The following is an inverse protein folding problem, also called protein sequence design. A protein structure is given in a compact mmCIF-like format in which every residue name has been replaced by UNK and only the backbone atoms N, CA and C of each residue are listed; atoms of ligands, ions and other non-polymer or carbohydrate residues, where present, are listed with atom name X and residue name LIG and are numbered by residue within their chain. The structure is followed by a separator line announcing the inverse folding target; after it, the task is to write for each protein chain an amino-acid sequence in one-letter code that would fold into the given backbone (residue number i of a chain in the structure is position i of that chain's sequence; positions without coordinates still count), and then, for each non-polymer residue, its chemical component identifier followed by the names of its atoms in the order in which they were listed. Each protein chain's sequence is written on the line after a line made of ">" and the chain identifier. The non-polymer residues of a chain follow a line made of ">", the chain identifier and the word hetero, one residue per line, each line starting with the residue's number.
data_IF_765062770308
#
_entry.id   IF_765062770308
#
_cell.length_a   1.000
_cell.length_b   1.000
_cell.length_c   1.000
_cell.angle_alpha   90.00
_cell.angle_beta   90.00
_cell.angle_gamma   90.00
#
_symmetry.space_group_name_H-M   'P 1'
#
loop_
_entity.id
_entity.type
_entity.pdbx_description
1 polymer ?
#
# COMPACT_ATOMS: atom_id res chain seq x y z
N UNK A 1 -4.56 -11.91 -19.41
CA UNK A 1 -5.71 -11.06 -19.14
C UNK A 1 -6.90 -11.30 -19.64
N UNK A 2 -7.66 -11.43 -18.90
CA UNK A 2 -9.52 -11.88 -19.26
C UNK A 2 -10.13 -10.68 -19.81
N UNK A 3 -10.06 -11.15 -21.22
CA UNK A 3 -10.61 -9.90 -22.21
C UNK A 3 -12.11 -10.26 -21.86
N UNK A 4 -12.64 -10.98 -21.19
CA UNK A 4 -13.99 -10.63 -20.92
C UNK A 4 -14.55 -9.63 -19.49
N UNK A 5 -13.30 -9.68 -19.02
CA UNK A 5 -13.10 -8.61 -17.72
C UNK A 5 -13.27 -7.44 -17.92
N UNK A 6 -12.23 -7.51 -18.76
CA UNK A 6 -11.54 -6.21 -19.43
C UNK A 6 -12.48 -5.58 -20.02
N UNK A 7 -13.50 -5.93 -20.75
CA UNK A 7 -14.15 -5.38 -21.34
C UNK A 7 -15.63 -4.82 -21.08
N UNK A 8 -16.33 -5.91 -19.61
CA UNK A 8 -17.00 -5.28 -18.11
C UNK A 8 -16.38 -3.94 -17.44
N UNK A 9 -15.15 -4.34 -17.30
CA UNK A 9 -14.76 -2.80 -16.12
C UNK A 9 -14.76 -1.82 -17.54
N UNK A 10 -14.73 -1.95 -19.00
CA UNK A 10 -14.91 -0.20 -19.74
C UNK A 10 -16.61 -0.12 -19.95
N UNK A 11 -17.51 -0.92 -19.14
CA UNK A 11 -19.01 -0.76 -20.11
C UNK A 11 -19.06 0.61 -18.94
N UNK A 12 -20.15 1.34 -19.20
CA UNK A 12 -20.34 2.86 -18.45
C UNK A 12 -20.99 2.53 -17.02
N UNK A 13 -21.42 2.81 -16.10
CA UNK A 13 -21.51 2.89 -14.46
C UNK A 13 -23.20 2.28 -14.84
N UNK A 14 -23.90 2.83 -15.33
CA UNK A 14 -25.47 2.58 -15.68
C UNK A 14 -25.56 0.90 -16.16
N UNK A 15 -24.66 0.43 -17.00
CA UNK A 15 -24.73 -0.82 -17.41
C UNK A 15 -24.20 -1.69 -16.20
N UNK A 16 -22.84 -1.17 -16.08
CA UNK A 16 -22.52 -2.15 -15.03
C UNK A 16 -23.26 -2.41 -13.31
N UNK A 17 -24.32 -0.90 -13.36
CA UNK A 17 -25.07 -1.23 -12.16
C UNK A 17 -26.44 -2.26 -12.85
N UNK A 18 -26.48 -2.40 -14.09
CA UNK A 18 -27.35 -3.38 -14.57
C UNK A 18 -27.22 -5.01 -14.49
N UNK A 19 -26.04 -4.92 -14.80
CA UNK A 19 -25.37 -6.26 -14.64
C UNK A 19 -25.31 -6.92 -12.88
N UNK A 20 -25.15 -6.03 -11.77
CA UNK A 20 -25.74 -5.86 -10.40
C UNK A 20 -26.80 -6.42 -10.24
N UNK A 21 -27.63 -6.08 -10.91
CA UNK A 21 -29.34 -6.09 -11.26
C UNK A 21 -29.77 -4.91 -10.34
N UNK A 22 -29.45 -3.46 -10.43
CA UNK A 22 -30.07 -2.45 -9.16
C UNK A 22 -29.24 -2.54 -7.47
N UNK A 23 -28.09 -4.18 -7.64
CA UNK A 23 -28.02 -4.13 -6.23
C UNK A 23 -26.86 -3.39 -5.26
N UNK A 24 -26.84 -1.85 -5.65
CA UNK A 24 -25.85 -1.05 -5.19
C UNK A 24 -25.80 -1.27 -3.60
N UNK A 25 -24.40 -1.39 -3.60
CA UNK A 25 -24.09 -1.57 -2.03
C UNK A 25 -23.65 0.00 -1.43
N UNK A 26 -25.00 0.06 -0.25
CA UNK A 26 -24.71 1.74 0.21
C UNK A 26 -24.88 1.26 1.37
N UNK A 27 -23.77 2.02 2.44
CA UNK A 27 -23.33 1.90 3.50
C UNK A 27 -22.88 3.25 3.99
N UNK A 28 -22.94 4.00 5.11
CA UNK A 28 -22.75 5.25 5.57
C UNK A 28 -23.02 6.17 5.05
N UNK A 29 -24.00 5.99 4.23
CA UNK A 29 -24.50 7.56 2.97
C UNK A 29 -23.83 7.47 2.42
N UNK A 30 -23.17 6.28 1.64
CA UNK A 30 -21.85 5.92 0.44
C UNK A 30 -22.45 5.23 -0.19
N UNK A 31 -22.27 5.31 -1.59
CA UNK A 31 -22.73 4.09 -2.96
C UNK A 31 -21.33 3.44 -3.58
N UNK A 32 -20.92 2.08 -3.16
CA UNK A 32 -19.74 1.77 -3.96
C UNK A 32 -19.83 2.09 -5.59
N UNK A 33 -18.78 2.31 -5.84
CA UNK A 33 -18.46 2.08 -7.50
C UNK A 33 -18.98 1.22 -8.15
N UNK A 34 -19.99 1.02 -8.93
CA UNK A 34 -20.59 -0.50 -9.32
C UNK A 34 -18.80 -1.39 -10.20
N UNK A 35 -18.19 -0.91 -10.58
CA UNK A 35 -17.14 -1.34 -11.42
C UNK A 35 -15.97 -2.32 -9.66
N UNK A 36 -16.50 -1.38 -8.67
CA UNK A 36 -15.53 -2.28 -7.64
C UNK A 36 -16.24 -3.44 -6.79
N UNK A 37 -17.69 -3.34 -6.76
CA UNK A 37 -18.91 -4.39 -6.22
C UNK A 37 -18.65 -5.69 -7.74
N UNK A 38 -18.29 -5.29 -8.40
CA UNK A 38 -17.70 -6.44 -9.14
C UNK A 38 -16.85 -7.46 -9.32
N UNK A 39 -15.68 -6.52 -8.91
CA UNK A 39 -14.29 -6.94 -8.53
C UNK A 39 -14.40 -7.31 -7.07
N UNK A 40 -15.47 -7.30 -5.83
CA UNK A 40 -15.24 -7.39 -4.69
C UNK A 40 -16.39 -9.19 -5.17
N UNK A 41 -17.22 -9.26 -5.92
CA UNK A 41 -17.63 -10.68 -6.07
C UNK A 41 -16.83 -11.56 -7.15
N UNK A 42 -16.10 -11.17 -7.75
CA UNK A 42 -15.32 -11.77 -7.81
C UNK A 42 -14.05 -12.65 -7.44
N UNK A 43 -13.26 -11.57 -6.58
CA UNK A 43 -12.49 -11.98 -5.53
C UNK A 43 -12.82 -12.90 -4.51
N UNK A 44 -14.18 -12.16 -3.97
CA UNK A 44 -14.99 -13.23 -3.25
C UNK A 44 -15.15 -14.84 -3.81
N UNK A 45 -15.95 -14.60 -5.21
CA UNK A 45 -15.97 -15.95 -5.95
C UNK A 45 -14.81 -16.73 -5.80
N UNK A 46 -13.62 -16.07 -6.02
CA UNK A 46 -11.95 -16.49 -6.38
C UNK A 46 -11.09 -17.19 -4.95
N UNK A 47 -11.41 -16.64 -3.87
CA UNK A 47 -11.06 -16.70 -2.89
C UNK A 47 -10.50 -18.35 -2.87
N UNK A 48 -9.52 -18.18 -2.19
CA UNK A 48 -8.98 -19.60 -1.82
C UNK A 48 -8.91 -20.21 -0.95
N UNK A 49 -9.77 -19.41 0.03
CA UNK A 49 -9.76 -20.79 1.26
C UNK A 49 -11.28 -19.94 1.93
N UNK A 50 -12.40 -20.01 2.84
CA UNK A 50 -12.96 -19.28 3.72
C UNK A 50 -12.66 -19.06 4.80
N UNK A 51 -11.58 -20.31 5.27
CA UNK A 51 -10.79 -19.89 6.70
C UNK A 51 -9.48 -19.94 6.62
N UNK A 52 -9.25 -18.80 6.78
CA UNK A 52 -7.41 -18.04 6.60
C UNK A 52 -6.35 -19.04 6.96
N UNK A 53 -6.70 -19.26 8.49
CA UNK A 53 -6.02 -20.29 9.01
C UNK A 53 -5.65 -21.54 8.30
N UNK A 54 -6.60 -21.96 7.77
CA UNK A 54 -6.47 -23.51 7.38
C UNK A 54 -5.52 -23.85 6.28
N UNK A 55 -4.59 -22.46 5.87
CA UNK A 55 -3.64 -22.38 4.96
C UNK A 55 -2.16 -21.96 5.26
N UNK A 56 -1.28 -22.68 5.30
CA UNK A 56 0.02 -22.09 5.13
C UNK A 56 -0.06 -20.42 4.69
N UNK A 57 1.00 -19.80 5.05
CA UNK A 57 1.29 -18.37 4.45
C UNK A 57 1.89 -18.71 3.13
N UNK A 58 2.68 -19.46 3.02
CA UNK A 58 3.51 -19.88 1.70
C UNK A 58 2.66 -20.09 0.47
N UNK A 59 1.93 -20.91 0.67
CA UNK A 59 0.13 -20.90 0.10
C UNK A 59 -0.53 -19.98 -0.06
N UNK A 60 -0.85 -19.29 1.07
CA UNK A 60 -1.73 -18.14 0.09
C UNK A 60 -0.48 -16.63 -0.68
N UNK A 61 0.48 -16.64 -0.28
CA UNK A 61 1.48 -16.04 -1.15
C UNK A 61 1.37 -16.51 -2.65
N UNK A 62 2.12 -17.58 -2.70
CA UNK A 62 1.69 -18.29 -4.05
C UNK A 62 0.29 -18.46 -4.58
N UNK A 63 -0.78 -18.03 -4.30
CA UNK A 63 -2.06 -17.66 -5.15
C UNK A 63 -2.28 -16.21 -4.97
N UNK A 64 -1.13 -15.40 -3.90
CA UNK A 64 -1.69 -13.69 -4.33
C UNK A 64 -0.59 -13.44 -5.44
N UNK A 65 0.80 -13.81 -5.60
CA UNK A 65 1.42 -13.95 -6.70
C UNK A 65 0.53 -14.64 -7.92
N UNK A 66 0.37 -15.32 -7.96
CA UNK A 66 -0.29 -15.87 -9.21
C UNK A 66 -1.56 -15.35 -9.76
N UNK A 67 -2.40 -14.94 -8.95
CA UNK A 67 -3.38 -14.13 -9.45
C UNK A 67 -3.06 -12.22 -9.62
N UNK A 68 -1.98 -11.60 -9.32
CA UNK A 68 -1.70 -10.10 -9.62
C UNK A 68 -2.34 -9.57 -10.59
N UNK A 69 -1.73 -10.28 -11.85
CA UNK A 69 -2.04 -9.31 -13.22
C UNK A 69 -3.43 -9.22 -13.38
N UNK A 70 -4.27 -10.13 -12.66
CA UNK A 70 -5.26 -10.54 -13.04
C UNK A 70 -6.46 -9.47 -13.10
N UNK A 71 -6.46 -8.14 -12.07
CA UNK A 71 -7.17 -7.25 -11.71
C UNK A 71 -6.16 -6.03 -12.25
N UNK A 72 -5.48 -5.64 -13.02
CA UNK A 72 -4.68 -4.86 -12.70
C UNK A 72 -4.66 -4.75 -14.66
N UNK A 73 -4.75 -3.07 -14.94
CA UNK A 73 -4.22 -3.03 -16.55
C UNK A 73 -3.03 -2.97 -16.84
N UNK A 74 -3.08 -3.14 -17.78
CA UNK A 74 -1.95 -3.46 -18.73
C UNK A 74 -0.69 -2.42 -18.16
N UNK A 75 0.37 -2.58 -17.80
CA UNK A 75 1.19 -1.38 -16.95
C UNK A 75 2.36 -0.80 -18.44
N UNK A 76 2.63 0.15 -18.17
CA UNK A 76 3.83 0.62 -19.38
C UNK A 76 4.62 -0.17 -19.25
N UNK A 77 5.07 0.09 -20.32
CA UNK A 77 6.73 -0.63 -20.83
C UNK A 77 7.72 0.12 -20.58
N UNK A 78 8.17 -0.46 -18.74
CA UNK A 78 9.48 0.43 -18.11
C UNK A 78 10.36 -0.78 -17.97
N UNK A 79 11.75 -0.34 -18.15
CA UNK A 79 12.54 -1.15 -17.60
C UNK A 79 13.04 -0.92 -16.49
N UNK A 80 13.32 -2.41 -15.77
CA UNK A 80 13.59 -2.46 -14.60
C UNK A 80 15.25 -3.60 -14.37
N UNK A 81 15.92 -3.22 -12.72
CA UNK A 81 16.72 -3.90 -12.51
C UNK A 81 16.29 -4.43 -11.25
N UNK A 82 16.66 -5.25 -10.96
CA UNK A 82 16.96 -6.20 -9.09
C UNK A 82 18.10 -5.95 -8.83
N UNK A 83 18.37 -5.23 -7.51
CA UNK A 83 19.88 -5.18 -6.41
C UNK A 83 19.36 -6.30 -5.07
N UNK A 84 20.67 -6.54 -4.78
CA UNK A 84 20.44 -7.44 -3.60
C UNK A 84 20.97 -6.33 -2.65
N UNK A 85 20.15 -6.53 -1.37
CA UNK A 85 21.12 -6.07 -0.15
C UNK A 85 20.93 -6.62 0.78
N UNK A 86 22.16 -7.38 1.31
CA UNK A 86 22.68 -8.10 2.61
C UNK A 86 21.91 -7.38 3.95
N UNK A 87 21.64 -8.60 4.35
CA UNK A 87 20.87 -8.31 5.99
C UNK A 87 21.24 -9.36 6.63
N UNK A 88 20.99 -9.07 7.99
CA UNK A 88 21.94 -10.36 8.77
C UNK A 88 21.29 -11.69 8.86
N UNK A 89 20.69 -12.06 8.31
CA UNK A 89 20.45 -13.76 7.89
C UNK A 89 20.16 -13.71 6.47
N UNK A 90 20.88 -13.25 5.58
CA UNK A 90 20.34 -13.17 3.75
C UNK A 90 20.33 -12.14 3.38
N UNK A 91 19.70 -11.82 2.30
CA UNK A 91 19.10 -10.36 1.67
C UNK A 91 18.19 -10.79 0.88
N UNK A 92 17.94 -8.99 0.99
CA UNK A 92 16.71 -8.91 0.31
C UNK A 92 16.66 -7.98 -1.07
N UNK A 93 15.83 -8.25 -1.62
CA UNK A 93 15.82 -7.82 -3.15
C UNK A 93 15.31 -6.39 -3.19
N UNK A 94 15.62 -5.43 -4.27
CA UNK A 94 14.76 -4.26 -4.24
C UNK A 94 15.03 -4.04 -5.63
N UNK A 95 13.95 -3.85 -6.44
CA UNK A 95 13.49 -3.56 -7.77
C UNK A 95 13.75 -2.13 -8.00
N UNK A 96 14.66 -1.46 -8.84
CA UNK A 96 14.66 -0.14 -9.61
C UNK A 96 13.83 0.01 -10.29
N UNK A 97 12.75 0.54 -10.74
CA UNK A 97 12.34 0.96 -11.99
C UNK A 97 12.69 2.25 -12.97
N UNK A 98 12.95 2.47 -14.18
CA UNK A 98 13.94 3.40 -14.91
C UNK A 98 12.79 4.33 -15.53
N UNK A 99 12.74 6.06 -15.24
CA UNK A 99 11.87 6.65 -15.83
C UNK A 99 12.42 6.60 -17.60
N UNK A 100 11.28 7.07 -18.19
CA UNK A 100 12.00 6.65 -19.50
C UNK A 100 12.71 8.10 -20.13
N UNK A 101 13.70 7.59 -21.14
CA UNK A 101 15.25 8.49 -20.92
C UNK A 101 14.66 9.88 -21.48
N UNK A 102 13.79 10.19 -21.99
CA UNK A 102 13.79 12.17 -22.29
C UNK A 102 13.37 12.33 -20.90
N UNK A 103 12.85 12.10 -19.68
CA UNK A 103 12.07 12.68 -18.59
C UNK A 103 13.53 12.58 -17.79
N UNK A 104 13.98 14.10 -17.25
CA UNK A 104 14.56 14.31 -16.27
C UNK A 104 14.32 14.10 -14.95
N UNK A 105 14.55 13.55 -13.90
CA UNK A 105 14.31 12.95 -12.70
C UNK A 105 14.24 14.13 -11.50
N UNK A 106 15.90 14.48 -12.19
CA UNK A 106 16.17 15.46 -10.97
C UNK A 106 16.35 15.00 -9.52
N UNK A 107 16.85 13.69 -9.68
CA UNK A 107 17.41 13.04 -8.54
C UNK A 107 16.12 12.71 -7.90
N UNK A 108 14.91 12.80 -7.69
CA UNK A 108 13.72 12.54 -7.23
C UNK A 108 13.58 10.85 -7.10
N UNK A 109 13.32 10.11 -6.57
CA UNK A 109 13.04 8.74 -5.80
C UNK A 109 11.97 8.51 -5.19
N UNK A 110 11.05 7.53 -5.53
CA UNK A 110 10.58 7.19 -4.20
C UNK A 110 10.48 5.95 -3.91
N UNK A 111 11.22 5.78 -2.99
CA UNK A 111 11.22 4.08 -2.23
C UNK A 111 9.81 3.39 -1.59
N UNK A 112 9.87 2.23 -2.30
CA UNK A 112 8.17 1.67 -2.12
C UNK A 112 7.89 0.61 -1.62
N UNK A 113 7.58 0.31 -0.85
CA UNK A 113 6.71 -0.67 0.43
C UNK A 113 5.53 -1.16 0.14
N UNK A 114 5.50 -2.78 -0.32
CA UNK A 114 4.11 -3.13 -0.98
C UNK A 114 3.01 -3.26 0.34
N UNK A 115 2.00 -3.53 -0.06
CA UNK A 115 1.16 -3.99 0.77
C UNK A 115 0.95 -5.48 0.92
N UNK A 116 0.05 -5.79 2.03
CA UNK A 116 -0.66 -7.30 2.13
C UNK A 116 -0.31 -7.64 4.10
N UNK A 117 -0.52 -6.82 4.70
CA UNK A 117 -0.31 -7.34 6.62
C UNK A 117 0.69 -7.73 6.86
N UNK A 118 1.80 -7.54 5.69
CA UNK A 118 3.35 -7.67 6.35
C UNK A 118 3.41 -9.25 6.14
N UNK A 119 2.48 -9.76 5.81
CA UNK A 119 2.31 -11.18 5.58
C UNK A 119 2.46 -11.99 3.94
N UNK A 120 1.60 -11.19 3.51
CA UNK A 120 1.52 -11.53 1.95
C UNK A 120 2.25 -10.23 1.17
N UNK A 121 2.43 -10.55 -0.46
CA UNK A 121 3.02 -9.11 -1.19
C UNK A 121 4.03 -10.11 -1.68
N UNK A 122 4.40 -8.88 -2.80
CA UNK A 122 6.07 -8.82 -3.34
C UNK A 122 6.36 -8.33 -4.47
N UNK A 123 7.60 -8.37 -4.89
CA UNK A 123 7.79 -7.46 -6.06
C UNK A 123 6.91 -7.24 -7.01
N UNK A 124 6.55 -8.54 -7.45
CA UNK A 124 5.51 -9.48 -8.64
C UNK A 124 4.39 -8.90 -8.12
N UNK A 125 3.72 -8.80 -6.95
CA UNK A 125 1.99 -8.46 -7.33
C UNK A 125 1.78 -6.55 -6.89
N UNK A 126 2.88 -6.42 -6.60
CA UNK A 126 2.73 -4.47 -6.96
C UNK A 126 3.77 -3.81 -8.21
N UNK A 127 4.34 -4.79 -8.89
CA UNK A 127 4.92 -4.80 -10.13
C UNK A 127 4.48 -3.61 -11.35
N UNK A 128 2.89 -3.84 -11.35
CA UNK A 128 2.06 -2.93 -12.52
C UNK A 128 1.69 -1.48 -11.40
N UNK A 129 1.73 -1.48 -10.29
CA UNK A 129 1.38 0.01 -9.63
C UNK A 129 2.31 0.29 -9.58
N UNK A 130 3.84 -0.14 -9.02
CA UNK A 130 5.17 0.79 -9.22
C UNK A 130 5.89 1.25 -10.74
N UNK A 131 5.36 0.31 -11.77
CA UNK A 131 5.36 1.06 -12.85
C UNK A 131 4.69 1.95 -13.84
N UNK A 132 3.46 1.97 -13.18
CA UNK A 132 2.36 3.42 -13.13
C UNK A 132 2.67 4.20 -12.64
N UNK A 133 3.34 4.52 -11.29
CA UNK A 133 4.14 5.13 -10.64
C UNK A 133 5.02 6.09 -11.26
N UNK A 134 5.73 5.45 -11.99
CA UNK A 134 7.49 5.67 -12.48
C UNK A 134 6.79 6.96 -13.76
N UNK A 135 5.36 6.00 -14.42
CA UNK A 135 5.12 6.77 -15.29
C UNK A 135 4.75 8.10 -15.44
N UNK A 136 3.68 8.28 -14.35
CA UNK A 136 2.88 8.74 -13.72
C UNK A 136 3.82 10.04 -12.34
N UNK A 137 4.83 10.02 -12.42
CA UNK A 137 5.82 10.65 -11.72
C UNK A 137 7.02 11.21 -11.79
N UNK A 138 7.52 10.24 -13.33
CA UNK A 138 8.70 10.45 -13.98
C UNK A 138 9.93 10.56 -13.26
N UNK A 139 9.51 9.81 -11.86
CA UNK A 139 10.56 9.62 -10.67
C UNK A 139 11.52 7.91 -10.92
N UNK A 140 12.68 7.94 -10.32
CA UNK A 140 12.70 6.35 -10.37
C UNK A 140 12.05 5.84 -8.80
N UNK A 141 11.69 4.68 -9.24
CA UNK A 141 11.21 4.06 -8.00
C UNK A 141 11.70 2.58 -7.40
N UNK A 142 12.24 2.48 -6.63
CA UNK A 142 13.02 1.70 -5.67
C UNK A 142 11.89 0.73 -5.20
N UNK A 143 11.55 -0.52 -5.57
CA UNK A 143 10.17 -1.38 -4.74
C UNK A 143 11.26 -2.16 -3.57
N UNK A 144 10.80 -2.36 -2.30
CA UNK A 144 11.77 -3.31 -1.44
C UNK A 144 10.78 -4.37 -1.37
N UNK A 145 11.62 -5.85 -1.14
CA UNK A 145 10.63 -7.17 -0.97
C UNK A 145 11.33 -7.39 0.46
N UNK A 146 11.01 -7.24 1.29
CA UNK A 146 11.61 -6.83 2.45
C UNK A 146 10.99 -8.52 2.91
N UNK A 147 11.35 -9.02 3.99
CA UNK A 147 11.11 -10.42 4.93
C UNK A 147 9.62 -10.21 4.85
N UNK A 148 9.07 -11.28 5.48
CA UNK A 148 7.83 -11.65 5.54
C UNK A 148 7.33 -11.96 6.78
N UNK A 149 6.17 -11.78 7.60
CA UNK A 149 5.14 -12.55 9.02
C UNK A 149 4.90 -13.78 8.16
N UNK A 150 5.19 -14.65 8.75
CA UNK A 150 5.08 -14.88 10.40
C UNK A 150 6.72 -15.51 10.32
N UNK A 151 7.24 -16.07 9.59
CA UNK A 151 9.13 -16.15 9.56
C UNK A 151 9.64 -15.14 10.06
N UNK A 152 9.72 -13.55 9.58
CA UNK A 152 10.13 -12.74 10.35
C UNK A 152 9.37 -11.48 10.48
N UNK A 153 9.02 -11.53 11.88
CA UNK A 153 7.59 -10.69 12.65
C UNK A 153 8.11 -9.48 13.10
N UNK A 154 8.10 -8.60 13.18
CA UNK A 154 7.96 -7.44 14.10
C UNK A 154 9.38 -7.26 14.96
N UNK A 155 10.23 -6.90 14.73
CA UNK A 155 10.45 -5.23 13.83
C UNK A 155 11.09 -5.46 12.43
N UNK A 156 11.57 -7.27 12.00
CA UNK A 156 12.33 -7.01 10.67
C UNK A 156 11.82 -6.56 9.94
N UNK A 157 10.67 -6.56 9.15
CA UNK A 157 9.92 -6.03 7.51
C UNK A 157 10.79 -4.25 8.04
N UNK A 158 10.38 -3.91 8.85
CA UNK A 158 10.80 -2.39 8.95
C UNK A 158 12.32 -2.38 9.16
N UNK A 159 12.78 -2.92 9.63
CA UNK A 159 14.64 -2.81 9.47
C UNK A 159 14.78 -3.33 8.55
N UNK A 160 14.71 -4.16 7.87
CA UNK A 160 14.64 -3.99 6.25
C UNK A 160 14.48 -3.14 5.06
N UNK A 161 13.37 -2.12 5.61
CA UNK A 161 12.96 -1.06 4.90
C UNK A 161 13.84 -0.40 5.85
N UNK A 162 14.57 0.13 6.57
CA UNK A 162 15.60 0.88 7.22
C UNK A 162 16.90 0.57 6.53
N UNK A 163 17.17 -0.92 5.96
CA UNK A 163 18.52 -1.03 5.48
C UNK A 163 18.24 -0.86 3.95
N UNK A 164 17.39 -1.23 3.14
CA UNK A 164 16.76 -0.34 1.93
C UNK A 164 17.39 0.78 1.61
N UNK A 165 16.77 1.62 3.03
CA UNK A 165 16.86 3.44 2.63
C UNK A 165 18.48 3.58 2.99
N UNK A 166 19.00 2.84 3.93
CA UNK A 166 20.64 3.18 3.69
C UNK A 166 21.30 2.98 3.14
N UNK A 167 20.72 1.95 2.24
CA UNK A 167 22.15 1.31 1.01
C UNK A 167 21.24 2.51 -0.21
N UNK A 168 20.35 3.00 -0.67
CA UNK A 168 19.96 4.13 -1.49
C UNK A 168 21.06 5.29 -0.81
N UNK A 169 20.89 6.00 0.04
CA UNK A 169 21.56 6.54 0.16
C UNK A 169 23.51 6.60 0.23
N UNK A 170 23.52 5.08 0.42
CA UNK A 170 25.25 5.02 -0.11
C UNK A 170 25.44 4.59 -0.93
N UNK A 171 24.53 4.96 -2.16
CA UNK A 171 24.77 4.09 -3.68
C UNK A 171 24.45 5.19 -4.10
N UNK A 172 23.78 6.32 -3.67
CA UNK A 172 23.26 7.47 -4.40
C UNK A 172 23.67 8.38 -5.74
N UNK A 173 25.41 8.64 -5.69
CA UNK A 173 25.48 8.25 -7.13
C UNK A 173 25.78 7.92 -7.86
N UNK A 174 25.98 6.63 -7.56
CA UNK A 174 25.87 5.50 -8.54
C UNK A 174 24.97 4.65 -9.37
N UNK A 175 23.48 5.45 -8.62
CA UNK A 175 22.32 4.86 -8.83
C UNK A 175 21.14 6.81 -9.37
N UNK A 176 21.74 7.55 -9.21
CA UNK A 176 21.80 8.71 -9.85
C UNK A 176 20.07 9.47 -9.40
N UNK A 177 20.53 8.95 -7.61
CA UNK A 177 20.06 9.36 -6.94
C UNK A 177 19.94 10.79 -5.62
N UNK A 178 18.94 11.58 -5.55
CA UNK A 178 19.30 13.08 -4.62
C UNK A 178 19.14 11.98 -3.20
N UNK A 179 19.88 12.10 -1.92
CA UNK A 179 19.59 11.63 -1.27
C UNK A 179 18.73 12.25 -0.09
N UNK A 180 18.61 13.97 -0.65
CA UNK A 180 17.57 14.75 0.06
C UNK A 180 16.15 14.40 -0.43
N UNK A 181 15.77 14.29 -2.04
CA UNK A 181 14.88 13.86 -2.48
C UNK A 181 14.48 12.21 -2.24
N UNK A 182 15.08 11.41 -1.71
CA UNK A 182 14.00 10.46 -1.50
C UNK A 182 12.42 10.51 -0.67
N UNK A 183 11.56 10.33 -1.85
CA UNK A 183 10.40 9.89 -1.29
C UNK A 183 10.14 8.46 -0.30
N UNK A 184 9.53 8.26 0.72
CA UNK A 184 9.15 6.94 0.97
C UNK A 184 7.59 6.17 0.28
N UNK A 185 6.98 5.64 0.18
CA UNK A 185 5.85 5.19 -0.04
C UNK A 185 5.29 3.69 0.09
N UNK A 186 4.13 3.66 0.37
CA UNK A 186 3.63 2.45 -0.05
C UNK A 186 1.98 2.42 0.20
N UNK A 187 1.36 1.12 0.40
CA UNK A 187 -0.11 0.92 0.68
C UNK A 187 -0.46 0.27 1.21
N UNK A 188 -1.22 0.65 2.32
CA UNK A 188 -1.62 -0.50 3.72
C UNK A 188 -0.53 -0.44 4.44
N UNK A 189 -0.06 -2.22 4.98
CA UNK A 189 0.91 -2.61 5.19
C UNK A 189 2.60 -1.61 5.16
N UNK A 190 2.69 -1.35 3.74
CA UNK A 190 3.59 -0.67 3.56
C UNK A 190 3.67 0.86 3.64
N UNK A 191 2.46 1.65 3.53
CA UNK A 191 2.25 2.56 4.01
C UNK A 191 2.51 2.70 5.42
N UNK A 192 1.98 2.15 6.55
CA UNK A 192 2.65 1.68 7.90
C UNK A 192 4.12 1.41 7.51
N UNK A 193 4.34 1.06 7.50
CA UNK A 193 6.03 0.93 7.14
C UNK A 193 7.15 2.33 7.01
N UNK A 194 6.54 2.64 5.70
CA UNK A 194 6.91 4.11 4.96
C UNK A 194 6.92 5.18 6.44
N UNK A 195 5.56 5.11 7.32
CA UNK A 195 5.59 6.15 8.46
C UNK A 195 6.33 5.61 9.40
N UNK A 196 6.19 4.26 9.68
CA UNK A 196 7.29 3.82 11.15
C UNK A 196 8.65 4.34 10.56
N UNK A 197 9.35 3.86 9.11
CA UNK A 197 10.43 4.22 8.78
C UNK A 197 11.03 5.74 9.27
N UNK A 198 9.94 6.79 8.78
CA UNK A 198 10.09 8.22 8.91
C UNK A 198 10.33 8.18 10.68
N UNK A 199 9.78 7.86 11.22
CA UNK A 199 10.06 8.10 13.01
C UNK A 199 11.65 7.25 13.18
N UNK A 200 11.66 5.60 12.81
CA UNK A 200 13.16 5.06 12.95
C UNK A 200 14.11 6.19 12.90
N UNK A 201 14.29 6.78 11.43
CA UNK A 201 14.84 7.82 11.26
C UNK A 201 15.61 8.91 11.70
N UNK A 202 14.29 9.57 12.52
CA UNK A 202 14.44 10.61 13.44
C UNK A 202 14.56 10.51 14.52
N UNK A 203 14.26 9.11 15.22
CA UNK A 203 14.78 9.25 16.41
C UNK A 203 16.15 8.38 16.50
N UNK A 204 16.81 7.85 15.63
CA UNK A 204 18.39 7.30 15.13
C UNK A 204 19.05 8.71 14.69
N UNK A 205 18.53 9.91 14.40
CA UNK A 205 19.26 10.61 13.74
C UNK A 205 19.82 10.50 12.71
N UNK A 206 19.22 9.60 11.41
CA UNK A 206 19.94 9.16 10.22
C UNK A 206 18.91 10.29 9.02
N UNK A 207 19.30 10.30 7.29
CA UNK A 207 18.93 10.44 6.64
C UNK A 207 17.32 10.73 6.46
N UNK A 208 16.60 11.49 7.28
CA UNK A 208 15.20 11.68 7.11
C UNK A 208 14.66 11.47 4.90
N UNK A 209 13.95 10.74 5.25
CA UNK A 209 12.73 11.03 4.08
C UNK A 209 12.29 12.74 3.72
N UNK A 210 12.35 12.81 1.94
CA UNK A 210 11.71 13.96 1.68
C UNK A 210 10.02 14.01 2.19
N UNK A 211 9.39 13.28 1.87
CA UNK A 211 7.95 13.06 2.04
C UNK A 211 7.47 11.70 1.99
N UNK A 212 6.67 11.38 2.42
CA UNK A 212 5.35 9.95 2.62
C UNK A 212 4.52 10.08 1.91
N UNK A 213 3.99 9.43 1.13
CA UNK A 213 3.37 8.31 0.10
C UNK A 213 2.27 7.68 0.69
N UNK A 214 1.13 7.99 1.26
CA UNK A 214 0.44 6.88 2.36
C UNK A 214 -0.31 6.41 1.54
N UNK A 215 -0.80 4.97 0.79
CA UNK A 215 -2.33 4.47 0.38
C UNK A 215 -2.79 3.94 1.59
N UNK A 216 -4.09 4.27 1.78
CA UNK A 216 -4.96 4.10 3.41
C UNK A 216 -4.24 2.67 4.07
N UNK A 217 -3.46 3.58 4.52
CA UNK A 217 -2.04 3.53 5.79
C UNK A 217 -3.12 2.58 6.89
N UNK A 218 -2.76 1.85 7.67
CA UNK A 218 -2.93 1.02 8.74
C UNK A 218 -1.95 1.76 9.71
N UNK A 219 -2.83 2.40 10.40
CA UNK A 219 -1.81 2.97 11.67
C UNK A 219 -1.99 3.30 13.22
N UNK A 220 -3.00 2.76 13.25
CA UNK A 220 -3.28 2.26 14.75
C UNK A 220 -4.27 1.27 15.39
N UNK A 221 -3.23 0.15 15.64
CA UNK A 221 -3.19 -1.22 15.61
C UNK A 221 -4.82 -1.67 16.77
N UNK A 222 -4.51 -0.67 17.69
CA UNK A 222 -5.96 -0.49 19.14
C UNK A 222 -6.50 0.31 18.74
N UNK A 223 -6.65 1.31 17.88
CA UNK A 223 -7.71 1.97 17.40
C UNK A 223 -9.18 1.65 16.97
N UNK A 224 -10.45 1.99 18.05
CA UNK A 224 -11.89 1.82 18.01
C UNK A 224 -12.94 2.49 17.28
N UNK A 225 -12.46 2.36 15.84
CA UNK A 225 -13.17 2.79 14.83
C UNK A 225 -14.48 2.50 14.43
N UNK A 226 -15.43 2.72 13.81
CA UNK A 226 -16.54 2.59 13.27
C UNK A 226 -16.61 2.28 11.65
N UNK A 227 -15.51 2.10 10.88
CA UNK A 227 -15.09 1.82 9.42
C UNK A 227 -14.46 0.43 9.84
N UNK A 228 -13.68 0.09 10.58
CA UNK A 228 -13.48 -1.20 11.36
C UNK A 228 -14.87 -1.81 11.23
N UNK A 229 -16.10 -1.62 12.67
CA UNK A 229 -17.09 -2.38 12.92
C UNK A 229 -17.80 -2.37 11.59
N UNK A 230 -18.02 -1.67 10.88
CA UNK A 230 -18.92 -1.97 9.47
C UNK A 230 -18.30 -2.34 8.25
N UNK A 231 -16.53 -2.26 8.00
CA UNK A 231 -16.50 -2.70 6.62
C UNK A 231 -15.76 -4.48 6.96
N UNK A 232 -15.71 -4.63 8.55
CA UNK A 232 -14.67 -5.93 8.40
C UNK A 232 -15.94 -7.24 8.37
N UNK A 233 -17.06 -6.58 8.57
CA UNK A 233 -18.57 -7.88 8.59
C UNK A 233 -18.58 -7.76 6.91
N UNK A 234 -19.14 -9.26 6.77
CA UNK A 234 -19.90 -9.43 5.40
C UNK A 234 -18.93 -9.66 4.12
N UNK A 235 -18.64 -9.23 2.64
CA UNK A 235 -17.81 -9.84 1.93
C UNK A 235 -17.16 -8.17 1.16
N UNK A 236 -16.47 -7.76 2.38
CA UNK A 236 -15.45 -6.44 2.35
C UNK A 236 -14.19 -7.37 2.26
N UNK A 237 -13.37 -6.58 1.41
CA UNK A 237 -11.71 -7.09 1.31
C UNK A 237 -11.45 -7.68 2.51
N UNK A 238 -11.03 -6.49 3.07
CA UNK A 238 -10.72 -6.69 4.60
C UNK A 238 -12.00 -7.25 5.80
N UNK A 239 -11.25 -8.95 6.15
CA UNK A 239 -12.61 -9.27 6.88
C UNK A 239 -11.76 -9.13 8.40
N UNK A 240 -12.64 -9.30 9.86
CA UNK A 240 -12.28 -9.60 10.77
C UNK A 240 -10.99 -10.56 11.08
N UNK A 241 -11.72 -11.72 10.41
CA UNK A 241 -10.44 -12.92 10.40
C UNK A 241 -9.18 -12.35 9.62
N UNK A 242 -9.18 -12.24 8.93
CA UNK A 242 -7.90 -11.37 7.97
C UNK A 242 -6.83 -10.75 8.44
N UNK A 243 -7.90 -9.18 9.36
CA UNK A 243 -6.89 -8.47 9.98
C UNK A 243 -6.74 -9.00 11.15
N UNK A 244 -7.01 -10.12 11.64
CA UNK A 244 -6.82 -10.86 13.07
C UNK A 244 -5.63 -12.27 12.27
N UNK A 245 -5.54 -12.41 11.33
CA UNK A 245 -4.63 -13.01 10.88
C UNK A 245 -3.28 -12.69 10.60
N UNK A 246 -3.58 -11.38 10.21
CA UNK A 246 -2.20 -10.25 10.09
C UNK A 246 -1.55 -9.59 11.20
N UNK A 247 -2.06 -9.82 12.06
CA UNK A 247 -1.60 -9.15 13.42
C UNK A 247 -1.43 -10.74 14.05
N UNK A 248 -1.44 -11.75 14.13
CA UNK A 248 -1.13 -12.72 14.59
C UNK A 248 0.35 -13.17 14.43
N UNK A 249 0.31 -13.05 12.97
CA UNK A 249 1.34 -13.47 12.56
C UNK A 249 2.51 -12.51 12.55
N UNK A 250 2.55 -11.05 12.28
CA UNK A 250 3.26 -9.96 12.40
C UNK A 250 3.78 -9.44 13.84
N UNK A 251 2.94 -9.21 14.78
CA UNK A 251 2.95 -8.36 15.91
C UNK A 251 2.72 -9.34 17.25
N UNK A 252 3.07 -9.19 18.67
CA UNK A 252 2.70 -9.70 19.67
C UNK A 252 1.32 -8.60 20.33
N UNK A 253 1.17 -9.21 21.49
CA UNK A 253 0.05 -8.08 22.25
C UNK A 253 0.44 -6.64 22.92
N UNK A 254 1.88 -6.79 23.40
CA UNK A 254 2.73 -5.79 23.71
C UNK A 254 3.08 -4.56 22.82
N UNK A 255 3.37 -5.20 21.40
CA UNK A 255 3.87 -4.52 20.16
C UNK A 255 2.87 -3.19 19.75
N UNK A 256 1.32 -3.66 19.83
CA UNK A 256 0.35 -3.19 19.61
C UNK A 256 0.62 -1.04 19.98
N UNK A 257 0.93 -0.66 20.69
CA UNK A 257 1.55 0.52 21.10
C UNK A 257 2.42 1.10 20.89
N UNK A 258 3.47 0.21 20.22
CA UNK A 258 4.47 0.63 20.01
C UNK A 258 4.67 1.48 18.69
N UNK A 259 5.26 3.04 18.67
CA UNK A 259 5.08 3.67 17.51
C UNK A 259 5.86 3.29 16.39
N UNK A 260 6.42 1.79 16.05
CA UNK A 260 7.05 1.13 15.11
C UNK A 260 5.80 0.33 14.83
N UNK A 261 4.64 0.54 14.90
CA UNK A 261 3.51 -0.56 14.81
C UNK A 261 2.17 0.32 14.28
N UNK A 262 2.08 0.85 15.59
CA UNK A 262 1.17 1.98 15.86
C UNK A 262 1.80 3.44 15.19
N UNK A 263 1.99 3.98 14.44
CA UNK A 263 2.81 5.36 14.22
C UNK A 263 1.88 6.60 15.05
N UNK A 264 0.49 5.72 15.05
CA UNK A 264 -0.36 6.83 15.99
C UNK A 264 -0.21 7.30 17.12
N UNK A 265 0.81 6.71 18.30
CA UNK A 265 1.11 6.64 19.17
C UNK A 265 2.64 7.75 19.70
N UNK A 266 3.28 7.56 18.01
CA UNK A 266 4.33 8.35 18.43
C UNK A 266 3.93 9.91 19.08
N UNK A 267 5.34 10.86 19.44
CA UNK A 267 4.99 11.73 20.71
C UNK A 267 4.80 13.00 20.18
N UNK A 268 6.22 13.39 18.91
CA UNK A 268 6.50 14.35 18.59
C UNK A 268 6.58 14.45 16.70
N UNK A 269 5.48 14.00 16.39
CA UNK A 269 4.62 13.86 15.22
C UNK A 269 5.25 15.03 14.06
N UNK A 270 5.38 16.18 14.70
CA UNK A 270 5.80 17.78 14.38
C UNK A 270 7.26 17.92 13.69
N UNK A 271 7.80 16.85 13.65
CA UNK A 271 9.31 16.35 13.12
C UNK A 271 9.21 15.91 11.77
N UNK A 272 7.87 14.91 11.85
CA UNK A 272 7.80 14.25 10.89
C UNK A 272 7.96 14.69 9.27
N UNK A 273 8.09 14.22 8.17
CA UNK A 273 8.04 14.77 6.38
C UNK A 273 6.75 15.06 6.31
N UNK A 274 6.49 16.01 5.23
CA UNK A 274 5.21 16.11 4.57
C UNK A 274 4.46 14.93 3.90
N UNK A 275 3.11 14.69 4.37
CA UNK A 275 2.69 13.47 3.65
C UNK A 275 1.70 13.50 2.90
N UNK A 276 1.40 12.43 2.10
CA UNK A 276 0.16 12.61 0.88
C UNK A 276 -0.89 10.95 1.61
N UNK A 277 -1.66 11.42 2.14
CA UNK A 277 -2.56 10.40 2.68
C UNK A 277 -3.92 10.66 2.20
N UNK A 278 -4.23 8.75 1.48
CA UNK A 278 -5.05 8.22 0.88
C UNK A 278 -6.23 7.34 1.54
N UNK A 279 -7.52 7.66 1.29
CA UNK A 279 -7.87 6.38 2.19
C UNK A 279 -9.02 5.99 1.09
N UNK A 280 -10.03 5.10 1.22
CA UNK A 280 -10.94 4.57 0.50
C UNK A 280 -12.34 4.42 1.38
N UNK A 281 -13.10 4.88 0.93
CA UNK A 281 -15.07 4.99 1.73
C UNK A 281 -15.31 3.73 2.16
N UNK A 282 -15.16 2.41 1.12
CA UNK A 282 -15.49 1.30 1.85
C UNK A 282 -14.12 0.42 2.37
N UNK A 283 -13.22 0.83 3.36
CA UNK A 283 -12.16 0.26 3.91
C UNK A 283 -12.75 0.17 5.59
N UNK A 284 -12.13 -0.99 6.28
CA UNK A 284 -11.81 -0.46 7.41
C UNK A 284 -11.10 0.30 8.27
N UNK A 285 -10.03 0.36 7.30
CA UNK A 285 -9.00 1.30 7.73
C UNK A 285 -9.07 2.67 7.10
N UNK A 286 -10.32 3.41 6.90
CA UNK A 286 -10.11 4.65 6.84
C UNK A 286 -10.63 5.49 7.78
N UNK A 287 -11.36 5.19 8.56
CA UNK A 287 -11.18 6.24 9.99
C UNK A 287 -9.82 6.35 10.58
N UNK A 288 -9.15 5.32 10.91
CA UNK A 288 -7.57 4.93 11.16
C UNK A 288 -6.18 6.52 10.41
N UNK A 289 -7.13 6.07 9.02
CA UNK A 289 -5.90 7.05 8.06
C UNK A 289 -6.67 8.23 8.36
N UNK A 290 -7.72 8.85 8.50
CA UNK A 290 -8.64 10.01 8.75
C UNK A 290 -7.61 10.41 9.92
N UNK A 291 -7.88 9.83 11.12
CA UNK A 291 -7.16 9.89 12.39
C UNK A 291 -5.79 10.66 12.32
N UNK A 292 -5.38 10.22 11.58
CA UNK A 292 -3.66 10.13 11.36
C UNK A 292 -2.97 11.53 10.58
N UNK A 293 -4.50 11.37 9.56
CA UNK A 293 -4.02 13.23 8.82
C UNK A 293 -4.20 13.88 9.76
N UNK A 294 -5.32 13.79 10.67
CA UNK A 294 -5.87 14.61 11.70
C UNK A 294 -4.51 15.10 12.67
N UNK A 295 -3.91 14.16 13.04
CA UNK A 295 -2.84 13.97 13.73
C UNK A 295 -1.94 14.76 13.69
N UNK A 296 -1.19 14.32 12.23
CA UNK A 296 0.16 15.12 11.63
C UNK A 296 -0.44 17.09 11.48
N UNK A 297 -1.55 17.30 10.91
CA UNK A 297 -1.91 18.16 10.81
C UNK A 297 -2.10 19.32 12.10
N UNK A 298 -2.31 18.64 13.18
CA UNK A 298 -2.75 19.18 14.41
C UNK A 298 -1.28 19.67 14.89
N UNK A 299 -0.10 19.17 14.79
CA UNK A 299 1.37 18.93 14.69
C UNK A 299 1.55 20.18 14.16
N UNK A 300 1.31 20.33 13.30
CA UNK A 300 1.74 21.35 12.01
C UNK A 300 2.62 20.73 11.11
N UNK A 301 2.39 19.25 10.77
CA UNK A 301 2.66 19.12 9.26
C UNK A 301 1.91 19.35 8.39
N UNK A 302 2.72 19.29 6.71
CA UNK A 302 2.66 19.74 5.80
C UNK A 302 1.39 18.17 5.36
N UNK A 303 -0.20 18.22 5.15
CA UNK A 303 -0.86 16.90 4.96
C UNK A 303 -1.53 17.49 3.57
N UNK A 304 -1.63 16.16 2.67
CA UNK A 304 -2.38 16.81 1.83
C UNK A 304 -3.04 14.89 1.91
N UNK A 305 -4.77 15.37 2.27
CA UNK A 305 -5.61 14.01 2.38
C UNK A 305 -6.75 14.25 1.26
N UNK A 306 -6.78 13.08 0.57
CA UNK A 306 -7.67 12.91 0.22
C UNK A 306 -8.78 11.21 0.13
N UNK A 307 -10.11 11.67 0.29
CA UNK A 307 -11.18 10.21 0.46
C UNK A 307 -11.39 9.99 -1.05
N UNK A 308 -11.44 8.96 -1.44
CA UNK A 308 -12.46 8.52 -2.46
C UNK A 308 -13.42 7.14 -1.53
N UNK A 309 -14.66 8.04 -1.80
CA UNK A 309 -15.54 7.29 -1.09
C UNK A 309 -16.35 6.00 -1.43
N UNK A 310 -15.83 5.80 -2.80
CA UNK A 310 -16.88 5.15 -3.54
C UNK A 310 -15.52 3.45 -3.83
N UNK A 311 -14.47 3.51 -3.22
CA UNK A 311 -13.37 3.01 -3.56
C UNK A 311 -13.23 2.08 -2.40
N UNK A 312 -12.76 0.47 -2.60
CA UNK A 312 -11.81 -0.37 -0.83
C UNK A 312 -11.52 -0.30 -0.78
N UNK A 313 -10.44 -0.79 0.29
CA UNK A 313 -9.01 -0.81 0.09
C UNK A 313 -8.34 -1.89 -0.66
N UNK A 314 -7.32 -1.71 -0.74
CA UNK A 314 -6.69 -2.01 -2.13
C UNK A 314 -6.54 -1.25 -3.68
N UNK A 315 -7.59 0.05 -3.56
CA UNK A 315 -7.79 0.03 -5.03
C UNK A 315 -6.56 0.30 -5.75
N UNK A 316 -5.56 0.71 -5.59
CA UNK A 316 -4.29 1.19 -6.14
C UNK A 316 -3.88 -0.01 -7.22
N UNK A 317 -4.16 -1.45 -6.64
CA UNK A 317 -3.90 -2.88 -6.99
C UNK A 317 -4.69 -3.22 -8.12
N UNK A 318 -6.26 -2.40 -8.19
CA UNK A 318 -7.35 -2.92 -9.07
C UNK A 318 -7.35 -1.96 -10.25
N UNK A 319 -6.58 -1.80 -10.96
CA UNK A 319 -6.52 -0.43 -11.86
C UNK A 319 -7.03 -1.16 -13.41
N UNK A 320 -7.40 -2.22 -13.28
CA UNK A 320 -8.31 -2.76 -14.72
C UNK A 320 -9.58 -1.97 -14.26
N UNK A 321 -10.28 -1.00 -13.39
CA UNK A 321 -11.35 -0.38 -13.47
C UNK A 321 -10.67 0.80 -13.40
N UNK A 322 -10.98 1.88 -14.83
CA UNK A 322 -10.95 3.10 -15.09
C UNK A 322 -10.58 3.98 -13.45
N UNK A 323 -11.88 3.77 -12.55
CA UNK A 323 -12.26 5.23 -11.51
C UNK A 323 -11.13 4.58 -10.01
N UNK A 324 -10.56 3.65 -10.39
CA UNK A 324 -9.26 3.01 -9.40
C UNK A 324 -7.90 3.74 -9.92
N UNK A 325 -8.09 3.39 -11.55
CA UNK A 325 -6.59 4.09 -11.84
C UNK A 325 -6.45 5.61 -12.18
N UNK A 326 -7.67 6.21 -11.99
CA UNK A 326 -8.01 7.77 -12.17
C UNK A 326 -7.46 8.16 -10.36
N UNK A 327 -7.92 7.43 -9.43
CA UNK A 327 -7.90 7.65 -8.38
C UNK A 327 -5.82 8.02 -7.99
N UNK A 328 -5.15 6.88 -8.08
CA UNK A 328 -4.08 5.99 -8.58
C UNK A 328 -3.22 7.63 -9.04
N UNK A 329 -3.96 8.46 -10.21
CA UNK A 329 -3.26 9.36 -11.24
C UNK A 329 -3.61 10.54 -10.55
N UNK A 330 -4.49 10.83 -9.54
CA UNK A 330 -4.79 11.73 -8.67
C UNK A 330 -4.29 12.12 -7.49
N UNK A 331 -3.74 10.78 -6.91
CA UNK A 331 -2.71 10.73 -5.85
C UNK A 331 -1.12 11.30 -6.15
N UNK A 332 -0.79 10.72 -7.28
CA UNK A 332 0.35 10.78 -7.74
C UNK A 332 1.15 11.97 -8.05
N UNK A 333 -0.18 12.87 -8.30
CA UNK A 333 -0.17 14.86 -8.38
C UNK A 333 0.18 15.45 -7.74
N UNK A 334 0.08 15.07 -6.09
CA UNK A 334 0.09 15.74 -4.87
C UNK A 334 1.27 15.13 -4.06
#
# INVERSE_FOLDING_TARGET
>A
MDLSLNLIMMLPDALKRRLLKGNDIAVDNRTMHPGQQIILYILKKRRITKDIYSLDPQTIRDYYNKTADRLQKRPPRIKHKDHQIDVDDGSIRVREYFPKESIDHQGQTLLYFHGGGFSIGSLRTHDSLCKHLVDLLGWRVFSVEYRLAPEYRFPIPLEDCDKAMDWLVENAESLDVDPQKITVGGDSAGANLSTCLCIKRLEESKQMPDRQYLLYPGVDSKGDYESIRTFTDGYFLLTKDLLQWFHDNYMSEKDHTNPYVAPMNYKTPELLPPAVVITAGFDPLRDEGLAYYEFLKKAGVKVYYKEYEDLIHGFANFTIEPRCYEAVVESAKN
#
